data_IF_037424638205
#
_entry.id   IF_037424638205
#
_cell.length_a   1.000
_cell.length_b   1.000
_cell.length_c   1.000
_cell.angle_alpha   90.00
_cell.angle_beta   90.00
_cell.angle_gamma   90.00
#
_symmetry.space_group_name_H-M   'P 1'
#
loop_
_entity.id
_entity.type
_entity.pdbx_description
1 polymer ?
#
# COMPACT_ATOMS: atom_id res chain seq x y z
N UNK A 1 -53.31 -49.17 -28.04
CA UNK A 1 -52.73 -47.91 -28.34
C UNK A 1 -52.60 -46.97 -26.79
N UNK A 2 -51.82 -46.91 -26.05
CA UNK A 2 -51.56 -46.25 -25.17
C UNK A 2 -51.30 -44.53 -25.86
N UNK A 3 -52.05 -43.75 -25.30
CA UNK A 3 -52.01 -42.08 -25.73
C UNK A 3 -50.39 -41.55 -25.40
N UNK A 4 -49.87 -41.01 -26.02
CA UNK A 4 -47.98 -39.91 -26.25
C UNK A 4 -48.49 -38.73 -24.91
N UNK A 5 -47.94 -39.19 -24.04
CA UNK A 5 -47.59 -38.19 -23.01
C UNK A 5 -46.62 -36.90 -23.19
N UNK A 6 -46.68 -35.88 -23.01
CA UNK A 6 -45.88 -35.20 -23.85
C UNK A 6 -45.17 -34.46 -23.13
N UNK A 7 -43.84 -34.94 -23.74
CA UNK A 7 -42.50 -34.29 -23.29
C UNK A 7 -42.12 -32.61 -23.41
N UNK A 8 -42.33 -31.91 -22.27
CA UNK A 8 -41.91 -30.96 -21.87
C UNK A 8 -40.90 -30.97 -21.11
N UNK A 9 -40.05 -31.06 -21.78
CA UNK A 9 -38.60 -31.09 -21.77
C UNK A 9 -38.24 -29.41 -21.06
N UNK A 10 -38.24 -29.07 -19.65
CA UNK A 10 -37.81 -27.89 -19.49
C UNK A 10 -36.54 -27.16 -19.85
N UNK A 11 -36.64 -26.94 -21.07
CA UNK A 11 -35.39 -25.76 -21.26
C UNK A 11 -35.00 -25.13 -19.89
N UNK A 12 -34.18 -25.64 -19.25
CA UNK A 12 -33.32 -24.65 -18.48
C UNK A 12 -31.64 -24.12 -19.50
N UNK A 13 -32.55 -23.10 -19.92
CA UNK A 13 -31.42 -21.83 -20.36
C UNK A 13 -30.57 -21.56 -18.96
N UNK A 14 -29.08 -21.37 -18.94
CA UNK A 14 -28.20 -20.93 -18.14
C UNK A 14 -28.55 -20.01 -18.42
N UNK A 15 -28.71 -19.09 -16.97
CA UNK A 15 -29.00 -17.85 -16.34
C UNK A 15 -27.92 -16.92 -16.78
N UNK A 16 -27.91 -16.47 -17.71
CA UNK A 16 -26.76 -15.50 -18.00
C UNK A 16 -26.42 -14.61 -16.69
N UNK A 17 -25.56 -15.18 -16.05
CA UNK A 17 -24.58 -14.55 -15.35
C UNK A 17 -24.26 -13.02 -15.19
N UNK A 18 -24.58 -12.51 -14.24
CA UNK A 18 -24.56 -10.64 -14.71
C UNK A 18 -23.28 -10.48 -14.90
N UNK A 19 -23.03 -9.87 -15.72
CA UNK A 19 -21.71 -9.73 -16.14
C UNK A 19 -20.76 -8.90 -14.60
N UNK A 20 -19.94 -10.05 -14.24
CA UNK A 20 -18.76 -9.63 -12.67
C UNK A 20 -18.38 -8.26 -12.95
N UNK A 21 -18.55 -7.12 -12.12
CA UNK A 21 -18.20 -5.73 -12.32
C UNK A 21 -17.26 -6.26 -12.04
N UNK A 22 -16.39 -5.46 -12.45
CA UNK A 22 -14.34 -5.51 -12.70
C UNK A 22 -14.52 -4.21 -11.40
N UNK A 23 -13.54 -4.33 -10.31
CA UNK A 23 -13.13 -3.68 -9.84
C UNK A 23 -11.70 -2.33 -10.15
N UNK A 24 -12.44 -1.38 -9.80
CA UNK A 24 -11.76 0.19 -10.25
C UNK A 24 -10.69 0.01 -9.38
N UNK A 25 -9.27 0.75 -9.84
CA UNK A 25 -7.91 0.61 -9.15
C UNK A 25 -7.43 1.86 -9.69
N UNK A 26 -6.97 2.66 -8.76
CA UNK A 26 -6.12 3.29 -9.24
C UNK A 26 -4.79 3.08 -8.76
N UNK A 27 -3.60 3.26 -9.71
CA UNK A 27 -2.34 3.00 -9.61
C UNK A 27 -1.66 3.90 -9.46
N UNK A 28 -0.93 4.54 -8.26
CA UNK A 28 -0.47 5.60 -7.79
C UNK A 28 1.23 5.15 -7.89
N UNK A 29 1.74 6.06 -9.15
CA UNK A 29 3.24 5.00 -8.92
C UNK A 29 4.00 6.52 -8.98
N UNK A 30 5.23 6.24 -7.99
CA UNK A 30 6.27 7.03 -7.87
C UNK A 30 7.71 7.22 -8.79
N UNK A 31 7.62 8.23 -9.49
CA UNK A 31 8.48 8.02 -10.70
C UNK A 31 10.22 8.40 -10.02
N UNK A 32 10.09 8.43 -8.65
CA UNK A 32 11.44 9.37 -8.13
C UNK A 32 12.07 7.83 -7.41
N UNK A 33 11.23 6.83 -7.54
CA UNK A 33 11.62 5.35 -6.75
C UNK A 33 12.24 4.40 -7.70
N UNK A 34 13.56 3.74 -6.53
CA UNK A 34 14.73 3.46 -7.55
C UNK A 34 14.36 2.57 -8.37
N UNK A 35 13.63 1.79 -8.58
CA UNK A 35 12.54 0.55 -9.33
C UNK A 35 11.61 1.13 -10.50
N UNK A 36 11.12 2.35 -10.08
CA UNK A 36 9.97 2.60 -10.73
C UNK A 36 10.59 3.11 -12.31
N UNK A 37 10.06 2.33 -13.35
CA UNK A 37 10.13 3.36 -14.84
C UNK A 37 9.04 3.75 -15.28
N UNK A 38 8.94 4.26 -16.34
CA UNK A 38 7.67 4.33 -17.38
C UNK A 38 7.70 3.09 -17.93
N UNK A 39 8.57 2.39 -18.21
CA UNK A 39 7.73 1.21 -19.32
C UNK A 39 7.37 -0.15 -18.42
N UNK A 40 7.82 -0.06 -17.15
CA UNK A 40 7.44 -1.17 -15.96
C UNK A 40 6.24 -1.02 -15.64
N UNK A 41 5.67 0.45 -15.32
CA UNK A 41 4.53 1.17 -14.66
C UNK A 41 3.05 0.92 -16.50
N UNK A 42 3.97 1.32 -17.21
CA UNK A 42 2.84 0.91 -18.59
C UNK A 42 2.86 -0.69 -18.91
N UNK A 43 3.94 -1.77 -18.23
CA UNK A 43 3.83 -2.92 -18.39
C UNK A 43 3.11 -3.66 -17.44
N UNK A 44 2.89 -3.19 -15.99
CA UNK A 44 1.96 -3.38 -14.90
C UNK A 44 0.18 -2.77 -15.35
N UNK A 45 0.55 -1.65 -15.97
CA UNK A 45 -0.96 -1.42 -15.47
C UNK A 45 -1.75 -2.06 -16.53
N UNK A 46 -0.58 -2.54 -18.10
CA UNK A 46 -1.31 -3.14 -19.00
C UNK A 46 -1.41 -4.72 -18.07
N UNK A 47 -1.23 -5.06 -17.67
CA UNK A 47 -1.18 -6.44 -17.21
C UNK A 47 -2.79 -6.58 -16.31
N UNK A 48 -2.48 -5.49 -15.17
CA UNK A 48 -3.46 -4.93 -14.42
C UNK A 48 -5.18 -5.13 -15.29
N UNK A 49 -4.93 -4.23 -16.37
CA UNK A 49 -6.20 -4.14 -16.90
C UNK A 49 -7.33 -5.56 -17.42
N UNK A 50 -6.52 -6.69 -17.57
CA UNK A 50 -6.62 -7.93 -17.80
C UNK A 50 -7.72 -8.32 -16.92
N UNK A 51 -7.80 -7.76 -15.45
CA UNK A 51 -8.52 -8.04 -14.40
C UNK A 51 -9.42 -6.68 -13.47
N UNK A 52 -8.83 -5.64 -13.82
CA UNK A 52 -9.31 -4.15 -13.23
C UNK A 52 -9.42 -3.00 -14.22
N UNK A 53 -10.60 -2.41 -13.30
CA UNK A 53 -10.59 -1.67 -14.22
C UNK A 53 -9.40 -0.19 -14.13
N UNK A 54 -8.40 -0.04 -14.66
CA UNK A 54 -7.61 0.91 -13.98
C UNK A 54 -6.96 2.00 -14.63
N UNK A 55 -6.98 3.59 -13.75
CA UNK A 55 -6.96 4.32 -13.92
C UNK A 55 -4.63 3.87 -13.30
N UNK A 56 -4.15 5.26 -13.82
CA UNK A 56 -2.99 5.32 -13.44
C UNK A 56 -2.13 6.72 -13.17
N UNK A 57 -1.93 7.56 -12.15
CA UNK A 57 -1.21 8.36 -11.81
C UNK A 57 0.00 8.90 -10.94
N UNK A 58 0.76 9.47 -11.55
CA UNK A 58 2.02 9.65 -11.13
C UNK A 58 2.23 10.46 -10.23
N UNK A 59 2.93 10.45 -8.97
CA UNK A 59 3.14 11.50 -7.75
C UNK A 59 4.14 12.31 -7.81
N UNK A 60 3.70 13.89 -7.48
CA UNK A 60 4.65 15.06 -8.12
C UNK A 60 5.41 15.34 -7.34
N UNK A 61 5.12 15.14 -6.02
CA UNK A 61 5.87 15.51 -5.11
C UNK A 61 5.64 14.56 -3.39
N UNK A 62 6.40 15.34 -2.69
CA UNK A 62 5.65 15.09 -0.87
C UNK A 62 4.17 14.65 -0.88
N UNK A 63 3.47 14.19 -0.21
CA UNK A 63 2.36 14.27 0.31
C UNK A 63 1.10 14.19 -1.04
N UNK A 64 1.68 14.07 -2.39
CA UNK A 64 0.69 13.62 -3.54
C UNK A 64 -0.17 12.22 -3.49
N UNK A 65 0.46 11.69 -2.99
CA UNK A 65 0.35 10.41 -3.11
C UNK A 65 -1.00 9.71 -1.90
N UNK A 66 -0.61 11.08 -0.80
CA UNK A 66 -1.97 10.93 -0.16
C UNK A 66 -2.91 11.93 -0.80
N UNK A 67 -3.32 12.61 -1.53
CA UNK A 67 -4.40 13.04 -2.01
C UNK A 67 -4.99 12.74 -2.96
N UNK A 68 -4.06 12.15 -3.75
CA UNK A 68 -4.23 10.58 -4.82
C UNK A 68 -5.49 9.86 -4.42
N UNK A 69 -4.92 9.13 -3.33
CA UNK A 69 -5.65 8.41 -2.09
C UNK A 69 -6.95 8.52 -1.76
N UNK A 70 -6.82 9.73 -1.08
CA UNK A 70 -8.24 10.37 -0.67
C UNK A 70 -9.44 10.81 -1.77
N UNK A 71 -8.93 11.11 -3.28
CA UNK A 71 -9.49 11.34 -4.50
C UNK A 71 -10.07 9.90 -4.41
N UNK A 72 -9.35 9.01 -4.90
CA UNK A 72 -9.51 7.62 -4.75
C UNK A 72 -10.98 6.69 -4.52
N UNK A 73 -10.61 7.43 -2.72
CA UNK A 73 -11.89 6.91 -1.88
C UNK A 73 -12.96 7.54 -1.58
N UNK A 74 -13.07 9.08 -1.99
CA UNK A 74 -14.07 9.93 -2.42
C UNK A 74 -14.62 9.63 -3.71
N UNK A 75 -13.89 8.99 -4.79
CA UNK A 75 -14.74 8.73 -6.12
C UNK A 75 -15.15 7.30 -6.16
N UNK A 76 -14.83 6.33 -4.71
CA UNK A 76 -15.13 5.38 -4.81
C UNK A 76 -14.05 3.99 -5.67
N UNK A 77 -12.85 4.26 -5.46
CA UNK A 77 -12.29 3.64 -5.95
C UNK A 77 -12.23 1.62 -4.54
N UNK A 78 -11.91 0.64 -5.65
CA UNK A 78 -12.45 -0.18 -4.80
C UNK A 78 -11.05 -0.36 -4.16
N UNK A 79 -9.87 -0.20 -5.03
CA UNK A 79 -8.43 -0.45 -4.40
C UNK A 79 -7.52 0.70 -5.28
N UNK A 80 -6.48 1.18 -4.30
CA UNK A 80 -5.40 2.12 -4.43
C UNK A 80 -4.33 1.22 -4.61
N UNK A 81 -3.40 1.05 -5.32
CA UNK A 81 -2.08 0.19 -5.78
C UNK A 81 -1.08 1.43 -5.19
N UNK A 82 -0.42 1.55 -4.51
CA UNK A 82 0.74 2.04 -4.14
C UNK A 82 2.47 1.55 -4.94
N UNK A 83 3.06 2.25 -6.41
CA UNK A 83 3.36 1.50 -6.78
C UNK A 83 4.91 2.56 -6.46
N UNK A 84 5.80 2.07 -5.53
CA UNK A 84 6.69 3.15 -5.14
C UNK A 84 7.54 2.63 -3.85
N UNK A 85 8.14 3.56 -2.95
CA UNK A 85 9.11 2.82 -1.65
C UNK A 85 7.82 2.91 -0.56
N UNK A 86 8.21 2.59 0.32
CA UNK A 86 7.65 2.57 1.87
C UNK A 86 7.15 3.91 1.70
N UNK A 87 8.06 5.39 1.84
CA UNK A 87 7.39 6.83 2.14
C UNK A 87 5.93 6.48 1.60
N UNK A 88 5.83 6.10 -0.33
CA UNK A 88 4.84 6.17 -0.99
C UNK A 88 4.03 5.30 0.11
N UNK A 89 3.82 4.47 0.32
CA UNK A 89 3.10 3.72 0.41
C UNK A 89 2.21 4.11 1.89
N UNK A 90 3.32 4.68 2.75
CA UNK A 90 2.22 5.20 3.69
C UNK A 90 1.55 6.37 3.58
N UNK A 91 1.98 7.26 2.70
CA UNK A 91 1.28 8.28 2.52
C UNK A 91 -0.04 7.97 1.59
N UNK A 92 0.20 7.12 0.65
CA UNK A 92 -1.20 6.59 0.55
C UNK A 92 -2.18 5.83 1.17
N UNK A 93 -1.85 5.28 2.54
CA UNK A 93 -2.03 4.98 3.85
C UNK A 93 -3.07 5.97 4.48
N UNK A 94 -2.22 7.48 4.53
CA UNK A 94 -2.64 8.20 4.97
C UNK A 94 -3.88 9.21 4.32
N UNK A 95 -4.00 8.75 3.11
CA UNK A 95 -5.13 9.39 2.47
C UNK A 95 -6.40 8.52 2.37
N UNK A 96 -6.17 6.73 2.66
CA UNK A 96 -7.48 5.87 2.63
C UNK A 96 -7.48 5.49 4.17
N UNK A 97 -7.05 6.19 4.70
CA UNK A 97 -7.48 5.64 6.53
C UNK A 97 -9.02 6.31 6.85
N UNK A 98 -9.52 4.99 7.31
CA UNK A 98 -10.85 5.18 7.59
C UNK A 98 -12.06 5.12 6.10
N UNK A 99 -11.38 5.17 5.47
CA UNK A 99 -11.91 4.94 3.98
C UNK A 99 -12.50 2.66 3.77
N UNK A 100 -13.24 3.00 2.83
CA UNK A 100 -13.55 0.95 2.82
C UNK A 100 -12.42 0.61 1.50
N UNK A 101 -11.81 1.50 0.76
CA UNK A 101 -10.66 1.64 -0.22
C UNK A 101 -9.40 0.78 0.13
N UNK A 102 -8.93 -0.33 -0.31
CA UNK A 102 -8.01 -1.25 -0.21
C UNK A 102 -6.91 -0.82 -0.29
N UNK A 103 -5.50 -0.41 0.02
CA UNK A 103 -4.28 -0.61 -0.57
C UNK A 103 -3.66 -1.72 -0.37
N UNK A 104 -3.09 -1.70 -1.69
CA UNK A 104 -2.18 -2.98 -1.85
C UNK A 104 -0.54 -2.05 -2.39
N UNK A 105 0.38 -2.59 -2.03
CA UNK A 105 1.81 -2.01 -1.73
C UNK A 105 2.17 -2.66 -2.81
N UNK A 106 3.01 -2.06 -4.21
CA UNK A 106 3.86 -2.45 -5.37
C UNK A 106 5.34 -2.56 -4.97
N UNK A 107 6.02 -3.03 -4.84
CA UNK A 107 7.91 -2.96 -4.49
C UNK A 107 8.41 -1.80 -5.94
N UNK A 108 8.50 -0.36 -5.26
CA UNK A 108 8.99 0.33 -6.24
C UNK A 108 10.41 0.54 -5.49
N UNK A 109 10.75 0.84 -4.02
CA UNK A 109 11.36 1.43 -3.29
C UNK A 109 12.57 0.26 -3.18
N UNK A 110 13.45 1.16 -2.28
CA UNK A 110 15.39 0.21 -1.56
C UNK A 110 14.94 -0.76 -1.16
N UNK A 111 14.21 -0.51 0.49
CA UNK A 111 14.08 -1.53 1.79
C UNK A 111 13.37 -2.21 1.45
N UNK A 112 11.92 -1.90 1.11
CA UNK A 112 10.29 -3.14 0.56
C UNK A 112 9.76 -3.42 2.31
N UNK A 113 10.09 -2.97 3.71
CA UNK A 113 9.51 -3.17 4.68
C UNK A 113 7.80 -3.30 4.28
N UNK A 114 7.42 -2.78 4.36
CA UNK A 114 5.72 -2.73 3.83
C UNK A 114 5.55 -4.18 3.46
N UNK A 115 5.94 -4.35 1.86
CA UNK A 115 5.65 -5.59 1.12
C UNK A 115 5.91 -7.12 2.14
N UNK A 116 7.42 -6.77 2.31
CA UNK A 116 7.72 -7.85 3.12
C UNK A 116 6.60 -8.30 4.35
N UNK A 117 6.71 -7.54 5.25
CA UNK A 117 5.33 -7.54 6.60
C UNK A 117 4.29 -7.87 6.09
N UNK A 118 3.44 -7.73 4.73
CA UNK A 118 2.59 -8.28 4.26
C UNK A 118 2.41 -10.00 3.44
N UNK A 119 3.58 -9.87 3.21
CA UNK A 119 3.94 -11.49 2.20
C UNK A 119 3.86 -10.91 1.00
N UNK A 120 4.01 -9.51 0.84
CA UNK A 120 4.25 -9.16 -1.10
C UNK A 120 5.40 -9.76 -1.31
N UNK A 121 5.14 -9.79 -2.69
CA UNK A 121 6.53 -10.43 -3.12
C UNK A 121 7.77 -9.05 -3.13
N UNK A 122 9.12 -9.08 -3.39
CA UNK A 122 9.71 -8.25 -3.38
C UNK A 122 10.47 -8.31 -4.78
N UNK A 123 9.83 -8.77 -5.65
CA UNK A 123 10.37 -8.53 -7.21
C UNK A 123 8.43 -7.91 -7.49
N UNK A 124 8.39 -6.82 -8.64
CA UNK A 124 7.16 -6.02 -9.07
C UNK A 124 7.01 -7.48 -10.10
N UNK A 125 6.67 -8.16 -11.00
CA UNK A 125 6.20 -9.02 -11.53
C UNK A 125 5.23 -10.40 -11.07
N UNK A 126 6.50 -10.86 -9.59
CA UNK A 126 5.38 -11.94 -8.94
C UNK A 126 4.33 -10.73 -8.00
N UNK A 127 4.76 -9.52 -7.52
CA UNK A 127 3.79 -8.62 -6.53
C UNK A 127 2.31 -8.92 -7.48
N UNK A 128 2.85 -8.14 -9.01
CA UNK A 128 1.89 -7.79 -9.50
C UNK A 128 0.94 -9.27 -10.16
N UNK A 129 1.55 -10.30 -10.21
CA UNK A 129 0.84 -11.58 -10.45
C UNK A 129 0.37 -11.94 -9.06
N UNK A 130 0.40 -11.76 -7.99
CA UNK A 130 -0.21 -11.84 -6.86
C UNK A 130 -1.47 -10.97 -6.62
N UNK A 131 -1.64 -9.69 -6.85
CA UNK A 131 -2.78 -8.76 -7.22
C UNK A 131 -3.39 -8.93 -8.15
N UNK A 132 -3.15 -9.77 -9.21
CA UNK A 132 -4.36 -10.49 -10.36
C UNK A 132 -4.64 -11.83 -9.89
N UNK A 133 -4.33 -12.47 -8.99
CA UNK A 133 -4.70 -13.99 -8.21
C UNK A 133 -5.88 -13.68 -7.02
N UNK A 134 -5.64 -12.39 -6.35
CA UNK A 134 -6.94 -12.16 -5.08
C UNK A 134 -7.48 -11.32 -5.89
N UNK A 135 -7.82 -10.78 -7.17
CA UNK A 135 -8.67 -9.97 -7.81
C UNK A 135 -10.12 -11.59 -7.79
N UNK A 136 -9.93 -12.42 -8.09
CA UNK A 136 -10.78 -13.64 -8.03
C UNK A 136 -11.38 -14.33 -6.15
N UNK A 137 -10.21 -13.72 -5.36
CA UNK A 137 -10.86 -14.06 -3.69
C UNK A 137 -10.58 -12.97 -3.28
N UNK A 138 -11.40 -11.51 -3.46
CA UNK A 138 -11.16 -10.44 -3.51
C UNK A 138 -11.83 -10.01 -1.26
N UNK A 139 -10.37 -10.63 -0.45
CA UNK A 139 -10.51 -10.61 0.92
C UNK A 139 -9.73 -9.87 1.31
N UNK A 140 -9.75 -7.92 1.14
CA UNK A 140 -9.34 -6.90 2.16
C UNK A 140 -9.25 -7.31 3.71
N UNK A 141 -8.01 -7.11 3.81
CA UNK A 141 -7.42 -6.96 5.30
C UNK A 141 -7.87 -5.65 6.66
N UNK A 142 -8.34 -5.70 7.00
CA UNK A 142 -8.63 -4.33 8.04
C UNK A 142 -7.03 -4.39 8.89
N UNK A 143 -6.78 -3.10 8.83
CA UNK A 143 -5.19 -3.37 9.52
C UNK A 143 -5.23 -1.78 10.74
N UNK A 144 -5.10 -1.60 11.67
CA UNK A 144 -4.70 -0.75 13.06
C UNK A 144 -3.78 0.27 12.35
N UNK A 145 -3.79 1.42 12.25
CA UNK A 145 -2.85 2.42 11.98
C UNK A 145 -2.30 3.30 13.08
N UNK A 146 -0.93 3.43 13.44
CA UNK A 146 -0.48 4.46 14.57
C UNK A 146 -0.58 5.63 14.26
N UNK A 147 -0.50 6.29 15.10
CA UNK A 147 -0.67 7.86 14.80
C UNK A 147 -0.08 8.69 15.43
N UNK A 148 0.74 9.68 15.03
CA UNK A 148 1.59 10.64 15.31
C UNK A 148 1.25 11.89 15.22
N UNK A 149 0.65 12.97 16.06
CA UNK A 149 0.53 14.38 15.91
C UNK A 149 -0.22 14.20 14.63
N UNK A 150 -1.33 13.57 14.56
CA UNK A 150 -2.46 13.72 13.56
C UNK A 150 -2.27 12.53 12.24
N UNK A 151 -1.08 12.39 12.22
CA UNK A 151 -0.26 11.78 10.98
C UNK A 151 -0.45 10.00 11.29
N UNK A 152 -0.88 9.39 10.26
CA UNK A 152 -0.91 7.78 10.36
C UNK A 152 0.74 7.35 9.78
N UNK A 153 1.18 6.20 10.23
CA UNK A 153 2.45 5.40 10.21
C UNK A 153 1.76 4.07 10.35
N UNK A 154 2.37 3.31 9.38
CA UNK A 154 2.17 1.56 8.93
C UNK A 154 3.18 0.71 9.49
N UNK A 155 3.86 1.30 10.07
CA UNK A 155 5.12 0.06 10.90
C UNK A 155 6.08 0.58 11.67
N UNK A 156 6.45 2.18 11.72
CA UNK A 156 7.24 2.39 12.65
C UNK A 156 7.37 4.08 12.78
N UNK A 157 7.23 4.40 14.11
CA UNK A 157 7.25 5.88 13.70
C UNK A 157 8.94 6.13 14.64
N UNK A 158 9.91 7.16 14.24
CA UNK A 158 11.33 7.27 14.86
C UNK A 158 11.54 8.60 15.15
N UNK A 159 11.90 9.02 16.36
CA UNK A 159 12.01 10.74 17.42
C UNK A 159 13.55 10.43 17.74
N UNK A 160 13.73 11.26 18.04
CA UNK A 160 14.73 11.87 18.10
C UNK A 160 16.29 12.10 17.22
N UNK A 161 17.41 11.18 17.48
CA UNK A 161 18.71 11.05 17.10
C UNK A 161 18.09 10.42 15.28
N UNK A 162 16.82 9.21 15.32
CA UNK A 162 16.95 8.68 14.43
C UNK A 162 15.70 9.38 13.28
N UNK A 163 15.00 10.00 13.38
CA UNK A 163 14.36 11.19 13.36
C UNK A 163 15.20 12.46 12.54
N UNK A 164 15.78 12.77 13.07
CA UNK A 164 16.96 13.53 12.51
C UNK A 164 18.15 13.31 11.65
N UNK A 165 18.56 12.61 11.64
CA UNK A 165 19.39 11.71 10.34
C UNK A 165 18.20 11.40 9.23
N UNK A 166 17.18 10.58 9.23
CA UNK A 166 16.67 10.92 8.62
C UNK A 166 15.88 12.32 7.62
N UNK A 167 15.38 12.87 8.41
CA UNK A 167 15.29 14.37 8.38
C UNK A 167 16.44 14.57 7.14
N UNK A 168 17.67 14.45 7.53
CA UNK A 168 19.05 15.08 6.91
C UNK A 168 19.03 14.57 5.53
N UNK A 169 19.06 13.20 5.70
CA UNK A 169 18.98 12.09 4.11
C UNK A 169 17.80 12.35 2.88
N UNK A 170 17.06 13.10 3.69
CA UNK A 170 15.54 13.22 3.04
C UNK A 170 15.57 14.52 2.27
N UNK A 171 16.77 15.28 2.75
CA UNK A 171 17.19 16.77 2.37
C UNK A 171 17.58 16.64 1.18
N UNK A 172 18.45 15.50 0.84
CA UNK A 172 19.63 15.54 -0.03
C UNK A 172 19.51 13.58 -0.86
N UNK A 173 18.19 14.08 -1.59
CA UNK A 173 17.42 12.85 -2.65
C UNK A 173 18.68 12.46 -3.36
N UNK A 174 19.31 13.24 -3.97
CA UNK A 174 20.59 12.71 -5.04
C UNK A 174 22.07 12.00 -4.23
N UNK A 175 21.95 12.55 -2.82
CA UNK A 175 23.32 12.06 -2.62
C UNK A 175 22.29 10.68 -1.65
N UNK A 176 21.54 10.76 -1.37
CA UNK A 176 20.94 9.26 -1.17
C UNK A 176 20.81 8.39 -2.21
N UNK A 177 20.81 8.55 -3.66
CA UNK A 177 20.44 7.99 -4.58
C UNK A 177 22.22 6.92 -4.95
N UNK A 178 22.82 8.55 -5.24
CA UNK A 178 24.27 8.17 -4.92
C UNK A 178 25.17 7.17 -3.75
N UNK A 179 25.05 7.37 -2.53
CA UNK A 179 26.00 6.72 -1.56
C UNK A 179 24.88 5.74 -0.77
N UNK A 180 23.77 5.18 -1.28
CA UNK A 180 23.43 4.42 -0.39
C UNK A 180 23.57 4.36 1.57
N UNK A 181 23.54 3.07 1.62
CA UNK A 181 23.70 2.63 3.23
C UNK A 181 25.09 3.47 3.62
N UNK A 182 25.76 3.81 2.72
CA UNK A 182 26.54 4.75 3.81
C UNK A 182 26.94 6.15 3.86
N UNK A 183 25.97 6.75 2.96
CA UNK A 183 25.28 7.79 3.55
C UNK A 183 24.34 8.13 4.68
N UNK A 184 23.73 7.06 5.15
CA UNK A 184 22.80 6.78 5.94
C UNK A 184 23.64 7.30 7.48
N UNK A 185 25.00 6.30 7.42
CA UNK A 185 25.81 5.99 8.08
C UNK A 185 26.78 7.22 8.59
N UNK A 186 27.05 7.89 7.83
CA UNK A 186 27.53 9.35 7.61
C UNK A 186 26.82 10.55 8.42
N UNK A 187 25.47 10.37 7.57
CA UNK A 187 25.09 11.36 8.43
C UNK A 187 24.28 11.04 9.70
N UNK A 188 23.99 9.56 10.18
CA UNK A 188 24.29 9.60 11.45
C UNK A 188 25.62 10.29 12.54
N UNK A 189 26.33 9.96 12.19
CA UNK A 189 27.34 10.30 12.38
C UNK A 189 27.73 11.99 12.70
N UNK A 190 27.22 12.57 11.75
CA UNK A 190 27.36 13.91 11.47
C UNK A 190 26.40 14.52 12.49
N UNK A 191 25.17 14.04 12.59
CA UNK A 191 23.70 14.64 13.01
C UNK A 191 24.15 14.37 14.48
N UNK A 192 24.87 13.01 14.96
CA UNK A 192 24.95 13.30 16.47
C UNK A 192 26.17 14.27 17.05
N UNK A 193 27.17 13.73 16.33
CA UNK A 193 28.42 15.32 16.48
C UNK A 193 28.29 16.52 16.35
N UNK A 194 27.12 17.53 15.50
CA UNK A 194 27.07 18.84 15.18
C UNK A 194 25.14 18.92 15.81
N UNK A 195 24.10 18.15 15.27
CA UNK A 195 22.94 18.68 15.35
C UNK A 195 22.26 18.28 16.48
N UNK A 196 22.53 17.06 17.47
CA UNK A 196 21.90 16.78 18.10
C UNK A 196 22.34 17.22 19.55
N UNK A 197 20.26 18.12 19.63
CA UNK A 197 20.18 18.47 21.36
C UNK A 197 19.27 17.50 21.93
N UNK A 198 19.36 16.73 22.91
CA UNK A 198 18.52 16.06 23.36
C UNK A 198 17.69 16.44 24.26
N UNK A 199 16.56 16.72 23.13
CA UNK A 199 15.41 17.39 23.99
C UNK A 199 13.92 15.65 24.43
N UNK A 200 13.95 16.11 25.67
CA UNK A 200 12.70 14.59 26.16
C UNK A 200 11.57 15.12 25.15
N UNK A 201 10.83 14.34 25.13
CA UNK A 201 9.46 14.12 24.03
C UNK A 201 8.52 14.34 25.66
N UNK A 202 7.76 15.41 25.28
CA UNK A 202 6.49 15.92 25.70
C UNK A 202 5.51 15.34 25.07
N UNK A 203 4.96 14.19 25.27
CA UNK A 203 4.09 12.97 24.96
C UNK A 203 2.59 14.02 25.49
N UNK A 204 2.63 14.40 24.70
CA UNK A 204 0.41 14.48 24.50
C UNK A 204 -0.15 12.78 24.77
N UNK A 205 -0.03 12.30 25.68
CA UNK A 205 -1.23 10.96 25.87
C UNK A 205 -2.76 11.32 25.89
N UNK A 206 -3.09 11.72 24.28
CA UNK A 206 -4.57 11.22 24.30
C UNK A 206 -4.87 9.56 24.51
N UNK A 207 -4.49 8.99 25.67
CA UNK A 207 -5.01 8.04 25.90
C UNK A 207 -6.70 7.67 25.50
N UNK A 208 -7.31 7.63 24.19
CA UNK A 208 -8.46 6.44 24.37
C UNK A 208 -7.73 5.04 24.26
N UNK A 209 -8.64 4.66 25.83
CA UNK A 209 -8.46 3.38 26.45
C UNK A 209 -8.71 2.10 25.28
N UNK A 210 -7.37 1.59 24.54
CA UNK A 210 -8.00 0.81 23.88
C UNK A 210 -8.61 -0.43 25.06
N UNK A 211 -9.50 -0.53 24.77
CA UNK A 211 -10.53 -1.51 25.13
C UNK A 211 -9.93 -2.82 24.95
N UNK A 212 -8.94 -2.91 25.95
CA UNK A 212 -7.83 -4.22 26.23
C UNK A 212 -8.56 -5.95 26.27
N UNK A 213 -9.69 -5.98 25.94
CA UNK A 213 -10.05 -7.16 25.94
C UNK A 213 -10.61 -7.92 24.56
N UNK A 214 -9.30 -8.16 23.52
CA UNK A 214 -10.12 -8.80 22.28
C UNK A 214 -8.90 -9.01 20.88
N UNK A 215 -8.20 -9.92 21.39
CA UNK A 215 -7.42 -10.69 20.24
C UNK A 215 -5.54 -10.30 20.71
N UNK A 216 -5.17 -10.96 21.35
CA UNK A 216 -3.96 -11.49 21.45
C UNK A 216 -3.59 -12.28 20.92
N UNK A 217 -5.28 -13.22 19.99
CA UNK A 217 -4.90 -14.80 19.50
C UNK A 217 -4.79 -15.25 17.84
N UNK A 218 -4.37 -13.89 17.15
CA UNK A 218 -4.29 -13.84 15.78
C UNK A 218 -3.25 -14.11 15.23
N UNK A 219 -1.88 -13.81 15.92
CA UNK A 219 -0.77 -13.90 15.04
C UNK A 219 -0.05 -15.10 14.62
N UNK A 220 -0.48 -16.02 15.53
CA UNK A 220 0.44 -17.36 15.09
C UNK A 220 -0.11 -18.51 14.53
N UNK A 221 -1.01 -18.20 13.42
CA UNK A 221 -1.79 -19.38 12.48
C UNK A 221 -1.63 -18.89 11.36
N UNK A 222 -0.48 -18.14 10.71
CA UNK A 222 -0.06 -17.51 8.74
C UNK A 222 1.37 -18.22 8.81
N UNK A 223 1.72 -18.75 9.63
CA UNK A 223 3.26 -19.70 9.19
C UNK A 223 2.72 -21.11 9.21
N UNK A 224 2.20 -21.83 8.43
CA UNK A 224 2.41 -23.55 8.02
C UNK A 224 1.47 -23.07 6.73
#
# INVERSE_FOLDING_TARGET
>A
MPPLESLHGASHAPALEAPVRRKRMLLVANPYATTVSGRLKSLVVYALQGRYDVDAADTEGRDHATQLASEAAADGYDVVVAFGGDGTVNEAANGLAGSATALFPLPGGATKVYCRMLGVPNDVVDATEQLLRVADDWRPRKLDLGTVNGRHFLFSSGYGLDAAVVRHVDAHPERKARLRHWYYAWSGFRTLARDYTVRPPRPRSTRRPCDGRRRAGAWRRAAA
#
